data_IF_971016032236
#
_entry.id   IF_971016032236
#
_cell.length_a   1.000
_cell.length_b   1.000
_cell.length_c   1.000
_cell.angle_alpha   90.00
_cell.angle_beta   90.00
_cell.angle_gamma   90.00
#
_symmetry.space_group_name_H-M   'P 1'
#
loop_
_entity.id
_entity.type
_entity.pdbx_description
1 polymer ?
#
# COMPACT_ATOMS: atom_id res chain seq x y z
N UNK A 1 -7.52 -2.95 15.55
CA UNK A 1 -7.51 -2.47 13.61
C UNK A 1 -5.71 -2.87 13.64
N UNK A 2 -5.68 -3.65 12.74
CA UNK A 2 -4.31 -4.05 12.15
C UNK A 2 -3.46 -2.65 11.08
N UNK A 3 -4.76 -1.87 10.50
CA UNK A 3 -4.63 -1.35 9.81
C UNK A 3 -4.21 0.25 10.11
N UNK A 4 -3.01 1.47 10.15
CA UNK A 4 -2.93 2.49 10.53
C UNK A 4 -3.65 3.09 9.94
N UNK A 5 -3.26 2.93 8.52
CA UNK A 5 -3.81 4.31 7.57
C UNK A 5 -3.72 3.68 6.47
N UNK A 6 -4.79 4.58 5.54
CA UNK A 6 -5.19 4.24 4.41
C UNK A 6 -4.91 5.37 3.33
N UNK A 7 -4.17 5.60 2.32
CA UNK A 7 -3.56 6.30 1.16
C UNK A 7 -4.46 5.99 -0.40
N UNK A 8 -5.88 6.36 -0.24
CA UNK A 8 -6.54 5.84 -1.27
C UNK A 8 -7.58 7.22 -1.66
N UNK A 9 -7.51 7.59 -2.74
CA UNK A 9 -8.28 9.06 -2.92
C UNK A 9 -9.57 9.06 -3.18
N UNK A 10 -10.16 7.40 -3.19
CA UNK A 10 -11.79 7.23 -3.26
C UNK A 10 -12.61 7.40 -1.97
N UNK A 11 -11.74 7.35 -0.68
CA UNK A 11 -12.00 7.63 0.72
C UNK A 11 -12.13 9.09 0.85
N UNK A 12 -13.20 9.49 1.53
CA UNK A 12 -13.49 11.06 1.90
C UNK A 12 -12.48 11.73 2.93
N UNK A 13 -12.07 10.99 3.61
CA UNK A 13 -10.69 11.15 4.78
C UNK A 13 -9.39 11.51 3.81
N UNK A 14 -8.96 11.18 2.58
CA UNK A 14 -7.96 11.52 1.93
C UNK A 14 -8.31 12.89 1.31
N UNK A 15 -7.05 13.70 1.48
CA UNK A 15 -6.74 15.05 1.78
C UNK A 15 -6.96 15.98 -0.17
N UNK A 16 -6.75 14.62 -0.55
CA UNK A 16 -7.40 15.71 -1.74
C UNK A 16 -8.72 14.77 -2.76
N UNK A 17 -9.34 14.02 -2.18
CA UNK A 17 -10.87 13.38 -2.56
C UNK A 17 -11.12 14.64 -3.83
N UNK A 18 -12.01 15.41 -3.14
CA UNK A 18 -12.81 16.46 -4.00
C UNK A 18 -11.61 17.02 -5.18
N UNK A 19 -10.52 16.75 -5.43
CA UNK A 19 -9.91 16.74 -6.86
C UNK A 19 -10.17 15.63 -7.56
N UNK A 20 -9.78 14.43 -6.83
CA UNK A 20 -9.99 13.33 -7.31
C UNK A 20 -11.43 13.13 -8.28
N UNK A 21 -12.32 13.14 -7.31
CA UNK A 21 -13.53 13.00 -7.67
C UNK A 21 -13.59 14.19 -8.57
N UNK A 22 -13.45 15.39 -9.52
CA UNK A 22 -13.49 16.11 -10.31
C UNK A 22 -13.06 15.61 -11.54
N UNK A 23 -11.59 14.70 -11.32
CA UNK A 23 -11.12 15.17 -12.44
C UNK A 23 -10.84 12.85 -12.83
N UNK A 24 -11.41 11.69 -12.24
CA UNK A 24 -11.70 11.24 -11.80
C UNK A 24 -12.83 10.04 -12.46
N UNK A 25 -13.02 9.40 -13.28
CA UNK A 25 -14.24 8.34 -13.58
C UNK A 25 -14.77 7.70 -11.73
N UNK A 26 -13.45 7.04 -11.61
CA UNK A 26 -13.66 5.94 -10.47
C UNK A 26 -11.90 6.53 -9.99
N UNK A 27 -11.60 5.58 -8.90
CA UNK A 27 -10.56 6.63 -8.02
C UNK A 27 -9.07 5.22 -8.20
N UNK A 28 -9.45 4.51 -9.29
CA UNK A 28 -8.22 3.81 -9.84
C UNK A 28 -8.32 2.45 -8.67
N UNK A 29 -7.74 1.10 -9.06
CA UNK A 29 -7.11 -0.25 -7.90
C UNK A 29 -6.13 0.17 -7.48
N UNK A 30 -5.50 1.23 -7.55
CA UNK A 30 -4.24 1.10 -6.58
C UNK A 30 -4.53 1.95 -5.37
N UNK A 31 -4.00 1.72 -4.45
CA UNK A 31 -4.06 1.64 -2.86
C UNK A 31 -2.67 1.78 -2.09
N UNK A 32 -2.26 2.28 -1.38
CA UNK A 32 -1.73 2.25 0.01
C UNK A 32 -1.74 2.54 1.06
N UNK A 33 -1.26 1.19 2.02
CA UNK A 33 -1.80 1.46 3.55
C UNK A 33 -0.42 0.93 4.42
N UNK A 34 -0.49 1.52 5.63
CA UNK A 34 0.35 1.21 6.56
C UNK A 34 -0.05 0.72 7.94
N UNK A 35 0.59 -0.38 8.67
CA UNK A 35 0.21 -1.29 10.14
C UNK A 35 0.42 -0.81 10.89
N UNK A 36 0.09 -1.40 11.89
CA UNK A 36 0.69 -0.99 13.38
C UNK A 36 1.73 -1.63 13.71
N UNK A 37 1.40 -2.96 13.41
CA UNK A 37 2.65 -4.30 13.38
C UNK A 37 4.10 -3.58 12.21
N UNK A 38 5.33 -3.90 12.45
CA UNK A 38 6.31 -3.43 11.82
C UNK A 38 6.13 -4.13 10.12
N UNK A 39 5.94 -3.50 9.00
CA UNK A 39 5.40 -3.90 7.96
C UNK A 39 6.15 -5.08 7.09
N UNK A 40 7.51 -5.09 7.60
CA UNK A 40 8.49 -5.96 7.09
C UNK A 40 7.80 -7.28 7.69
N UNK A 41 7.34 -7.79 8.89
CA UNK A 41 7.00 -8.93 9.22
C UNK A 41 6.17 -9.45 8.77
N UNK A 42 5.04 -8.39 8.52
CA UNK A 42 3.51 -8.82 7.82
C UNK A 42 4.07 -9.17 6.48
N UNK A 43 5.04 -8.56 5.60
CA UNK A 43 5.50 -9.24 4.58
C UNK A 43 5.91 -10.61 4.15
N UNK A 44 6.74 -11.04 5.51
CA UNK A 44 7.16 -11.56 5.86
C UNK A 44 6.01 -13.51 5.67
N UNK A 45 5.07 -12.88 6.06
CA UNK A 45 3.64 -13.57 6.38
C UNK A 45 2.96 -13.67 4.90
N UNK A 46 2.92 -12.10 4.30
CA UNK A 46 1.75 -12.32 3.39
C UNK A 46 3.19 -13.25 2.49
N UNK A 47 4.36 -13.37 1.90
CA UNK A 47 4.78 -14.52 1.07
C UNK A 47 4.50 -15.83 1.50
N UNK A 48 4.39 -15.83 2.72
CA UNK A 48 3.74 -17.21 3.23
C UNK A 48 2.59 -17.83 3.07
N UNK A 49 1.37 -16.99 3.05
CA UNK A 49 0.14 -17.25 3.23
C UNK A 49 -1.05 -16.68 2.32
N UNK A 50 -0.58 -15.88 1.48
CA UNK A 50 -1.26 -15.42 0.51
C UNK A 50 -1.44 -16.48 -0.82
N UNK A 51 -2.79 -16.58 -1.39
CA UNK A 51 -2.75 -17.76 -2.15
C UNK A 51 -3.69 -17.13 -3.65
N UNK A 52 -4.30 -15.55 -3.15
CA UNK A 52 -5.02 -15.53 -4.46
C UNK A 52 -4.11 -13.71 -4.63
N UNK A 53 -3.41 -13.31 -4.09
CA UNK A 53 -2.83 -12.16 -3.92
C UNK A 53 -1.23 -12.00 -4.12
N UNK A 54 -0.97 -11.55 -5.16
CA UNK A 54 0.41 -12.34 -5.29
C UNK A 54 1.58 -11.19 -5.10
N UNK A 55 2.41 -11.54 -3.96
CA UNK A 55 3.48 -10.81 -3.66
C UNK A 55 4.46 -10.39 -4.51
N UNK A 56 4.55 -8.65 -5.63
CA UNK A 56 5.15 -9.44 -6.13
C UNK A 56 5.12 -7.47 -6.37
N UNK A 57 6.08 -7.20 -6.77
CA UNK A 57 6.77 -5.50 -7.36
C UNK A 57 6.08 -4.93 -8.04
N UNK A 58 5.27 -5.21 -9.36
CA UNK A 58 4.66 -5.20 -10.47
C UNK A 58 3.28 -4.53 -9.85
N UNK A 59 2.51 -3.66 -10.87
CA UNK A 59 1.42 -3.12 -10.66
C UNK A 59 0.60 -3.08 -12.22
N UNK A 60 -0.65 -2.97 -11.87
CA UNK A 60 -1.63 -2.91 -12.99
C UNK A 60 -1.81 -3.66 -13.91
N UNK A 61 -1.93 -5.51 -13.02
CA UNK A 61 -1.99 -6.56 -13.75
C UNK A 61 -3.53 -7.00 -13.55
N UNK A 62 -4.00 -8.22 -14.35
CA UNK A 62 -5.37 -8.72 -14.26
C UNK A 62 -5.10 -9.61 -13.07
N UNK A 63 -3.82 -10.18 -12.00
CA UNK A 63 -3.74 -10.28 -11.06
C UNK A 63 -3.90 -9.08 -9.76
N UNK A 64 -4.05 -9.25 -8.69
CA UNK A 64 -3.74 -8.48 -7.61
C UNK A 64 -2.65 -8.83 -6.88
N UNK A 65 -1.92 -7.89 -6.98
CA UNK A 65 -0.28 -7.76 -6.50
C UNK A 65 -0.81 -6.78 -5.35
N UNK A 66 0.61 -7.39 -4.45
CA UNK A 66 0.71 -6.46 -3.28
C UNK A 66 2.52 -6.53 -2.91
N UNK A 67 3.01 -5.22 -2.55
CA UNK A 67 4.18 -5.40 -2.21
C UNK A 67 4.86 -4.13 -0.75
N UNK A 68 5.39 -4.85 0.02
CA UNK A 68 6.15 -3.50 1.14
C UNK A 68 7.40 -2.91 0.22
N UNK A 69 7.04 -1.26 0.22
CA UNK A 69 8.18 -0.51 0.11
C UNK A 69 8.62 0.13 1.43
N UNK A 70 9.83 -0.10 1.97
CA UNK A 70 10.32 0.43 3.27
C UNK A 70 11.00 1.75 3.17
N UNK A 71 10.81 2.93 4.12
CA UNK A 71 11.55 4.21 4.00
C UNK A 71 12.69 3.85 3.82
N UNK A 72 13.60 2.96 4.40
CA UNK A 72 14.89 2.79 4.06
C UNK A 72 15.30 2.62 2.90
N UNK A 73 14.52 1.64 2.17
CA UNK A 73 14.90 1.04 0.60
C UNK A 73 14.60 2.42 -0.39
N UNK A 74 13.84 3.39 -0.01
CA UNK A 74 13.47 4.48 -0.62
C UNK A 74 14.91 5.76 -0.51
N UNK A 75 14.82 5.77 0.71
CA UNK A 75 16.32 7.08 1.22
C UNK A 75 17.38 6.29 0.81
N UNK A 76 17.77 4.96 0.18
CA UNK A 76 18.83 4.41 -0.25
C UNK A 76 18.58 4.51 -2.08
N UNK A 77 17.84 4.48 -2.41
CA UNK A 77 17.74 4.61 -3.47
C UNK A 77 17.73 5.72 -4.49
N UNK A 78 17.20 6.08 -5.45
CA UNK A 78 17.46 7.11 -6.69
C UNK A 78 16.53 8.15 -6.00
N UNK A 79 15.37 7.94 -5.59
CA UNK A 79 14.50 8.27 -4.65
C UNK A 79 14.46 9.23 -3.66
N UNK A 80 15.93 9.48 -3.23
CA UNK A 80 16.25 9.93 -1.92
C UNK A 80 15.87 10.95 -1.12
N UNK A 81 15.58 11.28 -0.54
CA UNK A 81 15.25 13.26 0.30
C UNK A 81 16.56 13.64 0.06
N UNK A 82 16.54 14.98 0.31
CA UNK A 82 17.71 15.65 0.82
C UNK A 82 17.45 15.80 2.74
N UNK A 83 18.35 15.88 3.12
CA UNK A 83 18.37 16.06 4.61
C UNK A 83 17.29 16.21 5.10
N UNK A 84 16.39 17.80 5.01
CA UNK A 84 15.54 18.64 5.55
C UNK A 84 14.31 17.31 5.33
N UNK A 85 13.89 17.06 3.96
CA UNK A 85 12.83 16.53 3.80
C UNK A 85 12.64 15.01 3.98
N UNK A 86 13.85 14.34 4.48
CA UNK A 86 14.11 13.17 4.64
C UNK A 86 14.06 12.86 6.26
N UNK A 87 13.93 13.68 7.15
CA UNK A 87 13.05 13.53 8.27
C UNK A 87 11.48 13.42 8.15
N UNK A 88 10.89 14.88 7.64
CA UNK A 88 9.74 14.97 7.62
C UNK A 88 8.79 13.54 6.63
N UNK A 89 9.40 12.76 5.45
CA UNK A 89 8.87 11.65 4.52
C UNK A 89 8.92 10.50 6.12
N UNK A 90 10.28 10.65 6.72
CA UNK A 90 10.28 9.78 7.38
C UNK A 90 9.09 9.52 8.64
N UNK A 91 8.72 10.27 9.28
CA UNK A 91 8.13 11.16 10.10
C UNK A 91 6.07 10.33 9.34
N UNK A 92 6.25 11.08 8.21
CA UNK A 92 4.85 10.41 7.27
C UNK A 92 4.61 9.31 7.16
N UNK A 93 6.10 8.75 6.57
CA UNK A 93 5.80 7.25 6.19
C UNK A 93 6.14 6.01 7.33
N UNK A 94 6.91 6.58 8.70
CA UNK A 94 7.35 5.20 9.15
C UNK A 94 7.87 4.36 8.42
N UNK A 95 8.08 3.12 8.99
CA UNK A 95 8.90 2.04 8.51
C UNK A 95 8.42 2.04 6.79
N UNK A 96 6.90 2.23 6.58
CA UNK A 96 7.33 2.22 5.32
C UNK A 96 5.95 2.28 5.35
N UNK A 97 5.26 1.13 3.86
CA UNK A 97 3.86 0.81 2.97
C UNK A 97 3.79 0.05 2.30
N UNK A 98 2.45 -0.30 2.52
CA UNK A 98 2.30 -1.54 1.31
C UNK A 98 1.38 -0.93 0.47
N UNK A 99 1.68 -1.31 -0.97
CA UNK A 99 1.01 -1.00 -2.40
C UNK A 99 0.84 -1.86 -2.71
N UNK A 100 -0.79 -2.22 -2.83
CA UNK A 100 -2.15 -2.95 -3.54
C UNK A 100 -1.90 -2.61 -4.40
N UNK A 101 -1.89 -2.80 -5.69
CA UNK A 101 -2.91 -3.00 -6.76
C UNK A 101 -3.76 -4.32 -7.34
N UNK A 102 -4.88 -3.66 -7.38
CA UNK A 102 -6.22 -4.82 -7.64
C UNK A 102 -6.38 -5.44 -8.74
N UNK A 103 -6.71 -6.47 -8.78
CA UNK A 103 -6.91 -7.08 -10.42
C UNK A 103 -8.30 -7.06 -10.16
N UNK A 104 -8.93 -8.31 -11.04
CA UNK A 104 -10.11 -8.80 -11.61
C UNK A 104 -10.82 -9.60 -10.40
N UNK A 105 -10.08 -9.75 -9.77
CA UNK A 105 -10.66 -11.51 -9.05
C UNK A 105 -11.98 -10.31 -7.84
N UNK A 106 -12.64 -11.85 -7.53
CA UNK A 106 -13.53 -11.46 -6.83
C UNK A 106 -13.35 -10.49 -5.19
N UNK A 107 -13.58 -9.57 -5.07
CA UNK A 107 -13.48 -8.70 -3.58
C UNK A 107 -13.43 -9.67 -2.34
N UNK A 108 -14.00 -10.15 -2.48
CA UNK A 108 -14.64 -10.87 -1.31
C UNK A 108 -13.68 -12.20 -0.79
N UNK A 109 -12.89 -12.62 -1.72
CA UNK A 109 -12.24 -13.67 -1.35
C UNK A 109 -10.45 -12.56 -1.56
N UNK A 110 -10.16 -11.86 -2.03
CA UNK A 110 -9.35 -11.13 -1.92
C UNK A 110 -9.27 -10.54 -0.30
N UNK A 111 -10.11 -10.13 0.20
CA UNK A 111 -10.49 -9.32 1.41
C UNK A 111 -10.52 -10.68 2.28
N UNK A 112 -10.67 -11.94 2.46
CA UNK A 112 -10.69 -13.06 3.00
C UNK A 112 -8.82 -13.77 2.85
N UNK A 113 -8.15 -13.37 1.56
CA UNK A 113 -6.94 -14.13 1.34
C UNK A 113 -6.06 -12.89 2.10
N UNK A 114 -6.07 -10.85 2.48
CA UNK A 114 -5.40 -10.44 2.84
C UNK A 114 -5.63 -10.19 4.18
N UNK A 115 -6.67 -10.74 5.24
CA UNK A 115 -6.93 -10.79 6.56
C UNK A 115 -5.88 -12.16 6.97
N UNK A 116 -5.80 -13.18 6.52
CA UNK A 116 -5.40 -13.71 7.03
C UNK A 116 -3.82 -13.30 7.48
N UNK A 117 -3.18 -12.76 6.77
CA UNK A 117 -1.90 -11.74 7.00
C UNK A 117 -1.65 -11.09 8.30
N UNK A 118 -3.07 -10.50 9.17
CA UNK A 118 -2.90 -9.67 10.38
C UNK A 118 -3.45 -10.92 11.46
#
# INVERSE_FOLDING_TARGET
PAIKRVFYPGLASHPQHGLASTQMKNFSGMMTFQTHEAGMAIARRMVKQLEIIHYAVSLGHLRSLIYWIGTDDIEQSTFRHGPEAASRFRDYMGDGVFRLSVGIEDGDDLWADLVRCF
#
